data_IF_470013841008
#
_entry.id   IF_470013841008
#
_cell.length_a   1.000
_cell.length_b   1.000
_cell.length_c   1.000
_cell.angle_alpha   90.00
_cell.angle_beta   90.00
_cell.angle_gamma   90.00
#
_symmetry.space_group_name_H-M   'P 1'
#
loop_
_entity.id
_entity.type
_entity.pdbx_description
1 polymer ?
#
# COMPACT_ATOMS: atom_id res chain seq x y z
N UNK A 1 25.28 15.49 6.00
CA UNK A 1 25.20 15.20 5.11
C UNK A 1 22.80 14.63 5.24
N UNK A 2 22.75 14.58 4.85
CA UNK A 2 21.21 14.23 4.76
C UNK A 2 21.39 12.83 3.92
N UNK A 3 20.45 12.42 5.19
CA UNK A 3 20.00 9.88 5.03
C UNK A 3 19.34 10.31 3.68
N UNK A 4 19.72 8.79 2.90
CA UNK A 4 19.18 8.60 1.26
C UNK A 4 17.20 8.59 1.99
N UNK A 5 17.38 7.95 3.41
CA UNK A 5 15.81 7.70 3.47
C UNK A 5 15.00 9.45 3.80
N UNK A 6 16.10 10.17 3.91
CA UNK A 6 15.20 11.83 4.01
C UNK A 6 14.64 11.98 2.72
N UNK A 7 15.89 12.03 1.90
CA UNK A 7 15.60 12.44 0.81
C UNK A 7 14.96 11.53 -0.01
N UNK A 8 14.61 10.24 -0.16
CA UNK A 8 13.54 9.37 -0.37
C UNK A 8 12.32 9.65 -0.12
N UNK A 9 11.83 10.35 1.32
CA UNK A 9 10.68 10.77 1.82
C UNK A 9 10.60 11.79 1.40
N UNK A 10 11.41 12.75 1.09
CA UNK A 10 10.87 13.96 0.57
C UNK A 10 10.77 14.27 -0.94
N UNK A 11 10.63 12.82 -1.50
CA UNK A 11 10.97 12.82 -3.33
C UNK A 11 9.59 12.10 -2.94
N UNK A 12 8.55 12.09 -2.29
CA UNK A 12 7.09 11.24 -2.23
C UNK A 12 5.95 12.14 -3.06
N UNK A 13 6.49 13.77 -2.91
CA UNK A 13 5.45 14.47 -3.82
C UNK A 13 5.47 13.97 -5.35
N UNK A 14 6.97 13.64 -5.91
CA UNK A 14 7.51 13.79 -7.37
C UNK A 14 6.93 12.02 -7.44
N UNK A 15 7.07 11.35 -7.00
CA UNK A 15 6.46 9.55 -7.24
C UNK A 15 5.22 9.75 -6.87
N UNK A 16 4.37 10.83 -6.26
CA UNK A 16 2.74 10.79 -6.69
C UNK A 16 2.37 11.08 -8.15
N UNK A 17 3.58 12.33 -8.08
CA UNK A 17 3.45 13.01 -9.85
C UNK A 17 3.14 12.47 -10.85
N UNK A 18 4.10 11.67 -10.53
CA UNK A 18 4.48 10.36 -11.82
C UNK A 18 4.23 8.75 -12.05
N UNK A 19 3.23 9.07 -10.76
CA UNK A 19 1.73 7.57 -10.32
C UNK A 19 0.64 8.59 -10.88
N UNK A 20 -0.03 9.88 -10.82
CA UNK A 20 -0.85 10.56 -11.58
C UNK A 20 -0.41 10.27 -12.89
N UNK A 21 0.18 11.12 -13.81
CA UNK A 21 0.46 10.50 -15.54
C UNK A 21 0.24 9.01 -15.87
N UNK A 22 1.00 7.91 -15.00
CA UNK A 22 1.06 6.65 -15.46
C UNK A 22 0.33 5.88 -15.06
N UNK A 23 -0.88 6.06 -14.05
CA UNK A 23 -1.31 5.00 -13.02
C UNK A 23 -2.52 4.71 -14.02
N UNK A 24 -3.52 5.51 -14.52
CA UNK A 24 -4.57 5.76 -14.78
C UNK A 24 -4.99 4.91 -15.98
N UNK A 25 -4.68 4.25 -16.79
CA UNK A 25 -5.27 3.42 -17.72
C UNK A 25 -5.18 2.08 -17.52
N UNK A 26 -4.32 1.35 -16.27
CA UNK A 26 -4.55 0.49 -15.34
C UNK A 26 -5.12 0.64 -14.49
N UNK A 27 -5.75 1.40 -13.58
CA UNK A 27 -6.67 1.84 -12.99
C UNK A 27 -8.21 1.93 -13.52
N UNK A 28 -8.47 2.41 -14.83
CA UNK A 28 -9.26 2.27 -15.84
C UNK A 28 -9.78 0.87 -15.95
N UNK A 29 -9.02 -0.30 -16.45
CA UNK A 29 -9.19 -1.65 -16.61
C UNK A 29 -9.18 -2.57 -15.40
N UNK A 30 -8.70 -2.27 -14.32
CA UNK A 30 -8.78 -3.37 -13.01
C UNK A 30 -10.23 -2.31 -12.61
N UNK A 31 -10.54 -1.48 -12.57
CA UNK A 31 -11.98 -0.96 -11.70
C UNK A 31 -13.28 -1.33 -13.01
N UNK A 32 -13.09 -1.56 -14.34
CA UNK A 32 -14.08 -1.93 -15.42
C UNK A 32 -14.31 -3.72 -14.63
N UNK A 33 -13.24 -4.31 -14.50
CA UNK A 33 -13.50 -5.91 -14.58
C UNK A 33 -13.86 -5.71 -12.97
N UNK A 34 -13.48 -5.24 -11.77
CA UNK A 34 -13.53 -5.44 -10.29
C UNK A 34 -15.50 -5.04 -10.69
N UNK A 35 -16.01 -4.09 -11.36
CA UNK A 35 -17.39 -3.44 -11.62
C UNK A 35 -18.45 -4.94 -12.75
N UNK A 36 -17.20 -5.36 -13.27
CA UNK A 36 -18.11 -6.02 -14.14
C UNK A 36 -18.19 -7.68 -13.26
N UNK A 37 -17.32 -8.15 -12.39
CA UNK A 37 -16.90 -9.32 -11.65
C UNK A 37 -16.90 -9.28 -10.22
N UNK A 38 -17.78 -8.43 -9.65
CA UNK A 38 -17.91 -7.61 -8.30
C UNK A 38 -17.09 -8.57 -7.08
N UNK A 39 -16.54 -9.02 -6.42
CA UNK A 39 -15.86 -9.82 -5.46
C UNK A 39 -16.98 -9.91 -3.87
N UNK A 40 -17.21 -10.93 -3.70
CA UNK A 40 -18.08 -10.77 -2.30
C UNK A 40 -17.30 -10.81 -1.31
N UNK A 41 -15.65 -10.93 -1.04
CA UNK A 41 -14.77 -10.86 -0.25
C UNK A 41 -13.46 -10.54 -1.25
N UNK A 42 -12.70 -9.64 -0.46
CA UNK A 42 -11.49 -9.40 -1.11
C UNK A 42 -10.35 -9.80 -0.30
N UNK A 43 -8.97 -10.13 -0.89
CA UNK A 43 -7.87 -10.87 0.03
C UNK A 43 -6.77 -9.97 -0.29
N UNK A 44 -5.61 -9.65 1.05
CA UNK A 44 -4.62 -9.17 0.79
C UNK A 44 -3.67 -9.97 1.06
N UNK A 45 -2.38 -9.54 0.46
CA UNK A 45 -1.08 -10.34 0.71
C UNK A 45 -0.12 -9.42 0.58
N UNK A 46 0.71 -9.27 1.99
CA UNK A 46 1.68 -8.39 2.02
C UNK A 46 2.64 -8.52 3.55
N UNK A 47 3.59 -7.73 3.70
CA UNK A 47 4.64 -7.52 4.81
C UNK A 47 4.86 -6.68 5.25
N UNK A 48 5.47 -6.07 6.36
CA UNK A 48 6.02 -5.28 6.90
C UNK A 48 5.44 -3.62 6.31
N UNK A 49 5.78 -2.79 6.45
CA UNK A 49 5.33 -1.60 5.40
C UNK A 49 3.92 -2.04 4.24
N UNK A 50 4.47 -2.57 3.43
CA UNK A 50 3.45 -3.00 2.46
C UNK A 50 1.50 -3.66 3.26
N UNK A 51 2.43 -4.54 4.13
CA UNK A 51 0.97 -4.56 4.62
C UNK A 51 0.24 -3.82 5.72
N UNK A 52 0.73 -2.55 6.26
CA UNK A 52 0.34 -1.33 6.79
C UNK A 52 -0.83 -0.47 5.34
N UNK A 53 0.47 -0.67 4.34
CA UNK A 53 -0.49 -0.14 3.07
C UNK A 53 -1.73 -0.98 2.65
N UNK A 54 -1.80 -2.23 3.26
CA UNK A 54 -2.80 -3.44 3.02
C UNK A 54 -3.96 -2.88 3.88
N UNK A 55 -3.68 -3.03 4.69
CA UNK A 55 -4.99 -2.25 6.00
C UNK A 55 -5.15 -0.86 5.72
N UNK A 56 -4.46 0.15 4.76
CA UNK A 56 -5.34 1.43 4.57
C UNK A 56 -6.25 1.16 3.37
N UNK A 57 -5.90 0.09 2.79
CA UNK A 57 -6.47 -0.51 1.23
C UNK A 57 -7.46 -1.32 1.74
N UNK A 58 -7.37 -1.82 2.77
CA UNK A 58 -9.11 -2.77 3.29
C UNK A 58 -9.83 -1.65 4.07
N UNK A 59 -9.27 -0.79 4.65
CA UNK A 59 -10.46 0.01 5.25
C UNK A 59 -10.85 1.06 4.27
N UNK A 60 -10.40 1.57 2.92
CA UNK A 60 -10.74 2.00 1.89
C UNK A 60 -12.00 1.26 1.12
N UNK A 61 -11.82 -0.10 1.02
CA UNK A 61 -12.34 -1.10 0.12
C UNK A 61 -14.06 -1.11 0.80
N UNK A 62 -13.61 -1.86 1.89
CA UNK A 62 -14.96 -1.60 2.84
C UNK A 62 -15.41 -0.50 3.02
N UNK A 63 -15.01 1.10 3.17
CA UNK A 63 -16.06 2.07 3.12
C UNK A 63 -16.34 2.11 1.97
N UNK A 64 -15.94 2.15 1.06
CA UNK A 64 -16.40 2.63 -0.34
C UNK A 64 -16.86 1.98 -1.05
N UNK A 65 -16.78 0.64 -1.02
CA UNK A 65 -17.25 -0.77 -1.76
C UNK A 65 -18.03 -1.74 -1.01
N UNK A 66 -18.33 -1.35 0.20
CA UNK A 66 -19.07 -2.43 0.90
C UNK A 66 -18.32 -4.27 1.02
N UNK A 67 -17.18 -4.04 0.06
CA UNK A 67 -16.54 -5.44 0.00
C UNK A 67 -15.44 -5.94 1.42
N UNK A 68 -16.10 -6.82 2.60
CA UNK A 68 -15.29 -7.20 3.24
C UNK A 68 -13.59 -7.65 2.49
N UNK A 69 -13.04 -7.42 3.89
CA UNK A 69 -11.02 -7.59 3.42
C UNK A 69 -10.79 -8.29 4.07
N UNK A 70 -10.07 -9.42 4.13
CA UNK A 70 -8.95 -10.28 4.37
C UNK A 70 -7.85 -10.26 4.48
N UNK A 71 -6.95 -10.12 5.37
CA UNK A 71 -5.27 -10.13 5.51
C UNK A 71 -5.29 -11.50 5.49
N UNK A 72 -4.02 -11.83 4.73
CA UNK A 72 -4.70 -13.66 4.34
C UNK A 72 -2.92 -13.78 4.28
N UNK A 73 -2.43 -14.46 5.79
CA UNK A 73 -1.77 -14.76 6.06
C UNK A 73 -1.08 -16.05 5.31
N UNK A 74 0.22 -15.82 4.18
CA UNK A 74 0.97 -16.67 3.47
C UNK A 74 0.94 -17.87 3.77
N UNK A 75 1.81 -18.37 4.80
CA UNK A 75 1.93 -19.55 5.09
C UNK A 75 1.06 -20.44 5.16
N UNK A 76 -0.24 -19.95 4.98
CA UNK A 76 -2.02 -21.02 4.91
C UNK A 76 -1.84 -21.28 3.51
N UNK A 77 -1.34 -20.17 2.70
CA UNK A 77 -1.14 -20.56 1.04
C UNK A 77 -0.17 -21.57 0.75
N UNK A 78 0.48 -21.18 1.13
CA UNK A 78 2.10 -22.17 0.66
C UNK A 78 2.62 -23.33 1.16
N UNK A 79 2.59 -22.80 2.62
CA UNK A 79 2.98 -23.99 3.98
C UNK A 79 1.87 -25.10 4.08
N UNK A 80 0.79 -24.53 4.16
CA UNK A 80 -0.51 -25.61 4.51
C UNK A 80 -1.28 -25.84 3.04
N UNK A 81 -0.79 -25.16 2.40
CA UNK A 81 -1.40 -25.43 1.31
C UNK A 81 -2.98 -25.61 0.91
N UNK A 82 -3.58 -25.13 2.34
CA UNK A 82 -5.03 -25.48 2.57
C UNK A 82 -6.19 -24.62 1.29
N UNK A 83 -6.79 -25.62 0.99
CA UNK A 83 -8.01 -25.87 -0.49
C UNK A 83 -8.94 -24.77 0.15
N UNK A 84 -8.23 -22.91 0.25
CA UNK A 84 -9.00 -22.21 -0.15
C UNK A 84 -9.99 -21.95 -1.02
N UNK A 85 -11.34 -20.98 -0.75
CA UNK A 85 -12.54 -21.15 -2.12
C UNK A 85 -12.50 -19.79 -2.36
N UNK A 86 -11.67 -19.25 -3.20
CA UNK A 86 -11.28 -18.08 -3.80
C UNK A 86 -11.72 -17.80 -4.96
N UNK A 87 -12.58 -18.67 -5.93
CA UNK A 87 -12.83 -18.65 -7.66
C UNK A 87 -13.88 -17.26 -7.31
N UNK A 88 -13.38 -16.68 -8.06
CA UNK A 88 -14.50 -15.18 -8.24
C UNK A 88 -14.32 -14.19 -7.21
N UNK A 89 -13.23 -14.77 -6.24
CA UNK A 89 -13.24 -13.25 -5.38
C UNK A 89 -11.59 -12.73 -5.81
N UNK A 90 -11.49 -11.18 -5.43
CA UNK A 90 -10.05 -10.48 -5.85
C UNK A 90 -9.36 -11.17 -4.29
N UNK A 91 -8.08 -10.97 -5.17
CA UNK A 91 -6.86 -11.46 -3.83
C UNK A 91 -5.50 -9.90 -4.84
N UNK A 92 -5.05 -8.78 -3.35
CA UNK A 92 -4.20 -7.97 -3.80
C UNK A 92 -2.91 -7.89 -3.11
N UNK A 93 -2.33 -8.17 -3.93
CA UNK A 93 -0.86 -8.44 -3.18
C UNK A 93 -0.08 -6.88 -3.47
N UNK A 94 0.78 -6.97 -2.33
CA UNK A 94 1.60 -5.48 -2.31
C UNK A 94 2.97 -5.44 -1.69
N UNK A 95 4.04 -5.14 -2.71
CA UNK A 95 5.36 -5.10 -2.77
C UNK A 95 5.88 -4.20 -3.61
N UNK A 96 6.96 -3.97 -2.68
CA UNK A 96 8.19 -2.64 -3.64
C UNK A 96 9.00 -3.49 -3.99
N UNK A 97 9.32 -4.47 -4.01
CA UNK A 97 10.16 -5.01 -4.94
C UNK A 97 9.76 -6.57 -5.89
N UNK A 98 8.77 -6.89 -5.36
CA UNK A 98 7.92 -7.82 -6.31
C UNK A 98 9.22 -9.28 -5.89
N UNK A 99 9.61 -9.41 -4.99
CA UNK A 99 10.58 -10.46 -5.60
C UNK A 99 10.20 -11.52 -4.34
N UNK A 100 9.39 -10.95 -3.26
CA UNK A 100 9.57 -11.91 -2.19
C UNK A 100 8.91 -13.40 -2.33
N UNK A 101 9.72 -14.72 -2.17
CA UNK A 101 8.90 -15.83 -3.18
C UNK A 101 7.89 -16.45 -2.71
N UNK A 102 7.67 -16.34 -1.33
CA UNK A 102 6.18 -16.75 -0.55
C UNK A 102 5.02 -15.53 -0.87
N UNK A 103 5.25 -14.49 -1.05
CA UNK A 103 4.43 -13.50 -1.72
C UNK A 103 4.18 -13.69 -3.53
N UNK A 104 4.99 -14.75 -4.40
CA UNK A 104 4.68 -14.48 -5.31
C UNK A 104 3.86 -16.01 -5.55
N UNK A 105 4.22 -16.55 -5.05
CA UNK A 105 3.90 -18.53 -5.02
C UNK A 105 2.32 -18.31 -4.41
N UNK A 106 1.98 -17.21 -3.12
CA UNK A 106 0.62 -17.33 -2.92
C UNK A 106 -0.13 -16.91 -3.89
N UNK A 107 0.41 -15.46 -4.42
CA UNK A 107 -0.30 -15.05 -5.79
C UNK A 107 -1.05 -16.16 -7.01
N UNK A 108 0.31 -16.87 -7.27
CA UNK A 108 0.15 -17.67 -8.14
C UNK A 108 -1.07 -18.50 -7.95
N UNK A 109 -1.33 -19.87 -6.72
CA UNK A 109 -1.91 -20.32 -6.23
C UNK A 109 -3.14 -20.04 -5.97
N UNK A 110 -3.32 -18.57 -5.48
CA UNK A 110 -5.16 -18.26 -5.54
C UNK A 110 -5.66 -17.92 -6.69
N UNK A 111 -4.84 -17.64 -7.98
CA UNK A 111 -5.02 -17.34 -9.47
C UNK A 111 -5.31 -18.39 -9.87
N UNK A 112 -4.82 -19.47 -9.88
CA UNK A 112 -4.51 -21.26 -10.31
C UNK A 112 -5.93 -21.86 -9.71
N UNK A 113 -6.27 -21.23 -8.69
CA UNK A 113 -7.68 -21.67 -7.80
C UNK A 113 -9.17 -20.84 -8.30
N UNK A 114 -8.45 -19.07 -9.26
CA UNK A 114 -9.85 -18.59 -10.17
C UNK A 114 -9.74 -17.57 -9.13
N UNK A 115 -9.26 -16.94 -8.82
CA UNK A 115 -9.05 -15.88 -7.99
C UNK A 115 -8.47 -14.47 -8.83
N UNK A 116 -9.47 -13.27 -8.99
CA UNK A 116 -8.39 -12.31 -10.04
C UNK A 116 -7.33 -12.04 -8.78
N UNK A 117 -6.58 -11.88 -9.06
CA UNK A 117 -4.97 -11.99 -8.99
C UNK A 117 -4.53 -9.88 -9.34
N UNK A 118 -4.53 -9.06 -8.78
CA UNK A 118 -3.90 -7.96 -8.63
C UNK A 118 -2.39 -7.72 -7.50
N UNK A 119 -0.99 -7.21 -8.71
CA UNK A 119 -0.42 -6.68 -7.91
C UNK A 119 -0.29 -5.17 -8.26
N UNK A 120 0.19 -4.37 -6.90
CA UNK A 120 0.42 -3.16 -6.66
C UNK A 120 2.00 -3.35 -6.41
N UNK A 121 3.23 -3.21 -7.15
CA UNK A 121 4.21 -3.11 -7.10
C UNK A 121 5.11 -2.21 -7.26
N UNK A 122 6.40 -1.96 -7.28
CA UNK A 122 7.01 -0.88 -7.65
C UNK A 122 8.22 -1.15 -8.63
N UNK A 123 8.75 -2.69 -8.04
CA UNK A 123 9.98 -2.41 -9.32
C UNK A 123 9.11 -3.32 -10.93
N UNK A 124 9.25 -2.51 -11.37
CA UNK A 124 8.73 -2.94 -12.94
C UNK A 124 9.50 -4.34 -13.31
N UNK A 125 8.72 -5.24 -14.22
CA UNK A 125 8.94 -6.46 -14.88
C UNK A 125 9.25 -7.68 -13.72
N UNK A 126 8.84 -7.15 -12.61
CA UNK A 126 9.08 -8.37 -11.29
C UNK A 126 8.43 -9.90 -11.22
N UNK A 127 8.77 -10.43 -10.47
CA UNK A 127 7.93 -11.82 -10.39
C UNK A 127 6.90 -11.72 -10.02
N UNK A 128 6.70 -10.75 -9.22
CA UNK A 128 5.18 -10.79 -8.95
C UNK A 128 4.01 -9.95 -10.25
N UNK A 129 4.67 -9.02 -10.53
CA UNK A 129 3.96 -8.54 -11.96
C UNK A 129 3.64 -10.07 -12.96
N UNK A 130 4.59 -10.46 -13.08
CA UNK A 130 4.12 -12.13 -13.80
C UNK A 130 3.35 -12.82 -13.32
N UNK A 131 3.32 -13.04 -11.97
CA UNK A 131 2.43 -13.87 -11.44
C UNK A 131 0.95 -13.40 -11.44
N UNK A 132 0.62 -11.73 -11.90
CA UNK A 132 -0.84 -11.54 -11.52
C UNK A 132 -1.50 -11.35 -12.66
N UNK A 133 -2.42 -11.33 -12.82
CA UNK A 133 -3.80 -10.96 -13.78
C UNK A 133 -3.72 -9.06 -14.20
N UNK A 134 -3.62 -8.41 -13.19
CA UNK A 134 -3.33 -7.09 -13.23
C UNK A 134 -2.13 -6.20 -11.96
N UNK A 135 -1.66 -5.33 -12.99
CA UNK A 135 -0.45 -4.78 -12.31
C UNK A 135 -0.98 -3.59 -12.04
N UNK A 136 -0.79 -2.79 -10.79
CA UNK A 136 -0.97 -1.57 -10.80
C UNK A 136 0.59 -0.82 -10.54
N UNK A 137 1.54 0.17 -11.14
CA UNK A 137 2.63 0.11 -11.43
C UNK A 137 2.33 1.42 -9.91
N UNK A 138 3.26 1.10 -8.93
CA UNK A 138 3.13 2.48 -7.76
C UNK A 138 4.39 3.70 -8.30
N UNK A 139 4.79 3.58 -9.91
CA UNK A 139 5.94 4.47 -10.05
C UNK A 139 6.28 5.57 -8.78
N UNK A 140 6.80 4.85 -7.99
CA UNK A 140 7.62 5.41 -6.97
C UNK A 140 9.34 5.94 -7.33
N UNK A 141 9.75 4.99 -8.31
CA UNK A 141 10.93 5.04 -9.25
C UNK A 141 11.80 4.43 -7.86
N UNK A 142 13.51 4.38 -8.00
CA UNK A 142 14.11 3.59 -7.42
C UNK A 142 14.06 3.71 -5.71
N UNK A 143 13.86 3.19 -4.83
CA UNK A 143 14.00 3.54 -3.17
C UNK A 143 14.97 2.09 -2.85
N UNK A 144 16.26 2.89 -2.00
CA UNK A 144 17.38 1.96 -1.33
C UNK A 144 17.69 2.22 -0.16
N UNK A 145 16.88 2.95 0.37
CA UNK A 145 16.67 2.88 1.92
C UNK A 145 16.31 1.27 1.99
N UNK A 146 16.44 0.88 3.56
CA UNK A 146 15.97 -0.24 4.21
C UNK A 146 14.50 -0.38 4.21
N UNK A 147 14.33 1.12 5.27
CA UNK A 147 12.74 1.50 5.77
C UNK A 147 12.18 1.98 4.63
N UNK A 148 10.92 1.48 4.30
CA UNK A 148 9.94 1.85 3.04
C UNK A 148 9.83 3.64 3.57
N UNK A 149 9.54 4.13 2.11
CA UNK A 149 9.51 6.10 1.96
C UNK A 149 8.35 6.39 1.55
N UNK A 150 9.04 6.45 -0.09
CA UNK A 150 8.17 7.05 -0.81
C UNK A 150 6.99 5.93 -1.84
N UNK A 151 7.44 4.68 -1.42
CA UNK A 151 6.84 3.62 -2.40
C UNK A 151 5.40 2.99 -1.08
N UNK A 152 5.87 3.73 0.07
CA UNK A 152 4.49 3.02 0.66
C UNK A 152 3.45 4.27 0.69
N UNK A 153 4.26 5.49 0.57
CA UNK A 153 3.07 6.81 0.12
C UNK A 153 2.13 6.72 -1.67
N UNK A 154 3.15 6.18 -2.42
CA UNK A 154 2.47 5.81 -3.55
C UNK A 154 1.70 4.49 -3.43
N UNK A 155 1.76 3.61 -2.59
CA UNK A 155 1.22 2.94 -2.67
C UNK A 155 -0.69 3.45 -1.95
N UNK A 156 -0.77 3.80 -0.99
CA UNK A 156 -1.40 4.62 -0.19
C UNK A 156 -2.26 5.44 -1.56
N UNK A 157 -2.08 6.00 -2.05
CA UNK A 157 -1.86 6.85 -3.23
C UNK A 157 -3.13 5.96 -4.64
N UNK A 158 -2.32 4.53 -5.17
CA UNK A 158 -2.54 4.01 -5.89
C UNK A 158 -4.08 3.27 -5.42
N UNK A 159 -4.26 3.23 -3.87
CA UNK A 159 -5.25 2.45 -3.14
C UNK A 159 -6.41 3.29 -2.94
N UNK A 160 -6.38 4.60 -2.86
CA UNK A 160 -7.24 5.55 -3.07
C UNK A 160 -7.66 5.70 -4.30
N UNK A 161 -6.73 6.15 -5.66
CA UNK A 161 -7.28 5.89 -6.60
C UNK A 161 -8.21 4.83 -7.17
N UNK A 162 -7.85 3.71 -7.00
CA UNK A 162 -8.47 2.98 -7.58
C UNK A 162 -10.10 2.39 -6.93
N UNK A 163 -10.06 2.80 -5.41
CA UNK A 163 -11.21 3.33 -4.85
C UNK A 163 -12.17 4.37 -5.45
N UNK A 164 -11.37 5.39 -5.67
CA UNK A 164 -11.92 6.67 -6.75
C UNK A 164 -12.76 5.99 -8.31
N UNK A 165 -11.83 5.33 -8.65
CA UNK A 165 -11.79 4.61 -10.24
C UNK A 165 -13.32 3.03 -10.08
N UNK A 166 -13.19 2.59 -9.12
CA UNK A 166 -14.02 1.50 -8.96
C UNK A 166 -15.55 1.99 -8.42
N UNK A 167 -15.24 3.15 -7.30
CA UNK A 167 -16.75 3.68 -6.86
C UNK A 167 -17.28 4.40 -8.05
N UNK A 168 -16.57 5.04 -9.00
CA UNK A 168 -16.80 6.11 -9.95
C UNK A 168 -17.19 7.72 -8.79
N UNK A 169 -16.21 7.63 -8.24
CA UNK A 169 -16.05 8.74 -7.56
C UNK A 169 -15.38 9.88 -7.81
N UNK A 170 -16.15 10.56 -8.21
CA UNK A 170 -15.53 11.84 -8.53
C UNK A 170 -15.00 12.99 -8.34
N UNK A 171 -14.93 13.02 -6.52
CA UNK A 171 -14.80 14.07 -5.56
C UNK A 171 -13.82 13.21 -4.84
N UNK A 172 -13.24 12.19 -5.15
CA UNK A 172 -12.51 11.36 -4.33
C UNK A 172 -10.88 11.34 -5.68
N UNK A 173 -11.73 11.03 -6.84
CA UNK A 173 -10.71 11.53 -7.95
C UNK A 173 -9.95 12.89 -7.88
N UNK A 174 -10.88 13.97 -7.79
CA UNK A 174 -10.11 15.35 -7.83
C UNK A 174 -9.45 15.38 -6.84
N UNK A 175 -9.53 15.23 -5.27
CA UNK A 175 -8.80 14.66 -4.15
C UNK A 175 -7.28 14.44 -4.31
N UNK A 176 -7.44 13.60 -5.02
CA UNK A 176 -6.14 12.45 -5.39
C UNK A 176 -5.27 13.09 -6.31
N UNK A 177 -5.57 14.17 -6.84
CA UNK A 177 -4.86 15.33 -7.95
C UNK A 177 -4.28 16.18 -6.57
N UNK A 178 -4.73 16.72 -5.63
CA UNK A 178 -4.71 17.62 -4.35
C UNK A 178 -3.43 16.94 -4.13
N UNK A 179 -2.78 16.14 -3.74
CA UNK A 179 -1.77 14.85 -3.01
C UNK A 179 -0.78 15.47 -2.89
N UNK A 180 -0.31 15.85 -4.18
CA UNK A 180 1.31 16.47 -4.35
C UNK A 180 1.42 17.70 -3.89
N UNK A 181 0.47 18.59 -3.88
CA UNK A 181 0.77 19.85 -3.00
C UNK A 181 0.57 19.73 -1.69
N UNK A 182 -0.48 19.20 -0.96
CA UNK A 182 -0.01 18.27 0.26
C UNK A 182 0.83 17.84 0.61
N UNK A 183 1.64 16.92 0.03
CA UNK A 183 2.66 16.16 0.42
C UNK A 183 4.07 17.35 0.54
N UNK A 184 4.04 18.26 -0.56
CA UNK A 184 5.17 19.36 -0.83
C UNK A 184 4.98 20.56 0.60
N UNK A 185 3.82 20.65 1.06
CA UNK A 185 3.60 21.36 2.49
C UNK A 185 4.09 20.58 3.47
N UNK A 186 3.56 19.14 3.20
CA UNK A 186 4.13 18.76 4.26
C UNK A 186 5.79 18.46 4.75
N UNK A 187 6.26 18.52 3.62
CA UNK A 187 7.82 18.44 3.47
C UNK A 187 8.60 20.17 3.87
N UNK A 188 7.57 20.94 4.14
CA UNK A 188 8.07 21.90 4.17
C UNK A 188 7.85 22.29 5.71
N UNK A 189 7.33 21.47 6.57
CA UNK A 189 6.92 22.17 7.76
C UNK A 189 8.46 22.10 8.94
N UNK A 190 8.62 22.33 9.43
CA UNK A 190 9.66 22.39 10.83
C UNK A 190 8.90 21.36 11.92
N UNK A 191 10.12 20.35 12.00
CA UNK A 191 9.67 19.28 12.48
C UNK A 191 10.71 19.56 13.85
N UNK A 192 11.57 20.63 14.23
CA UNK A 192 12.36 20.53 15.08
C UNK A 192 12.14 20.37 16.64
N UNK A 193 11.08 20.96 16.86
CA UNK A 193 10.45 20.98 18.11
C UNK A 193 9.55 19.83 18.24
N UNK A 194 9.14 19.15 17.58
CA UNK A 194 9.19 17.78 17.53
C UNK A 194 10.15 16.36 17.92
N UNK A 195 11.35 16.50 17.26
CA UNK A 195 12.55 16.05 17.27
C UNK A 195 13.38 16.43 18.60
N UNK A 196 12.90 17.73 19.18
CA UNK A 196 13.73 17.68 20.30
C UNK A 196 12.46 17.48 21.22
N UNK A 197 11.53 17.37 21.71
CA UNK A 197 10.73 16.20 22.51
C UNK A 197 10.79 15.04 22.60
N UNK A 198 11.08 14.49 20.91
CA UNK A 198 11.48 13.07 21.17
C UNK A 198 12.57 12.63 21.38
N UNK A 199 13.64 13.34 21.70
CA UNK A 199 15.17 12.94 21.32
C UNK A 199 15.50 12.20 22.81
N UNK A 200 14.80 12.17 23.84
CA UNK A 200 15.01 11.56 24.51
C UNK A 200 13.96 10.33 25.32
N UNK A 201 12.90 10.36 24.47
CA UNK A 201 11.66 9.33 24.71
C UNK A 201 12.29 7.89 24.14
N UNK A 202 12.00 7.11 25.47
CA UNK A 202 11.71 5.82 25.23
C UNK A 202 11.14 4.99 24.65
N UNK A 203 9.58 5.37 24.61
CA UNK A 203 8.37 4.43 24.49
C UNK A 203 7.40 6.20 23.75
N UNK A 204 6.67 5.26 22.70
CA UNK A 204 5.38 6.30 21.72
C UNK A 204 4.42 5.65 21.85
N UNK A 205 3.82 5.97 21.65
CA UNK A 205 2.43 6.06 20.93
C UNK A 205 1.82 6.89 19.95
N UNK A 206 1.42 6.28 18.98
CA UNK A 206 0.92 6.91 17.69
C UNK A 206 -0.47 6.33 17.28
N UNK A 207 -1.53 7.81 17.67
CA UNK A 207 -2.44 7.45 17.61
C UNK A 207 -3.35 7.55 16.47
N UNK A 208 -4.50 6.78 15.83
CA UNK A 208 -5.17 7.06 14.67
C UNK A 208 -6.32 6.15 14.39
N UNK A 209 -6.96 6.96 13.53
CA UNK A 209 -8.83 6.11 13.34
C UNK A 209 -8.92 5.69 12.04
N UNK A 210 -9.35 4.76 12.17
CA UNK A 210 -10.31 4.58 10.97
C UNK A 210 -9.00 4.51 9.39
N UNK A 211 -8.67 4.63 8.17
CA UNK A 211 -7.81 4.59 7.57
C UNK A 211 -6.78 4.89 8.19
N UNK A 212 -6.14 6.59 8.99
CA UNK A 212 -5.36 6.93 9.71
C UNK A 212 -4.75 5.61 10.76
N UNK A 213 -5.31 4.71 11.19
CA UNK A 213 -4.51 3.72 11.73
C UNK A 213 -3.80 3.40 11.24
N UNK A 214 -3.69 2.70 9.62
CA UNK A 214 -2.56 1.89 9.19
C UNK A 214 -1.59 3.37 8.51
N UNK A 215 -1.46 4.36 8.64
CA UNK A 215 -0.84 5.54 8.76
C UNK A 215 0.46 5.74 10.36
N UNK A 216 -0.30 5.37 11.11
CA UNK A 216 -0.24 5.09 12.80
C UNK A 216 0.76 4.19 12.64
N UNK A 217 0.19 3.03 12.13
CA UNK A 217 1.13 1.99 12.16
C UNK A 217 2.54 1.72 11.69
N UNK A 218 2.42 2.57 10.19
CA UNK A 218 3.68 3.07 9.87
C UNK A 218 4.42 3.35 10.19
N UNK A 219 3.94 4.92 11.08
CA UNK A 219 4.63 5.57 12.07
C UNK A 219 5.22 4.98 13.01
N UNK A 220 4.80 3.59 13.52
CA UNK A 220 4.99 3.17 14.66
C UNK A 220 6.26 2.46 14.04
N UNK A 221 5.76 1.82 13.12
CA UNK A 221 7.34 0.69 12.41
C UNK A 221 8.72 1.30 12.33
N UNK A 222 8.54 2.79 11.52
CA UNK A 222 9.56 3.61 10.55
C UNK A 222 10.15 4.15 12.50
N UNK A 223 9.87 4.39 13.51
CA UNK A 223 10.53 5.10 14.99
C UNK A 223 11.12 3.76 15.20
N UNK A 224 10.67 2.79 15.59
CA UNK A 224 11.41 1.07 15.75
C UNK A 224 12.02 0.94 14.98
N UNK A 225 12.20 1.35 13.35
CA UNK A 225 13.06 0.73 12.73
C UNK A 225 14.38 1.78 12.39
N UNK A 226 14.25 3.36 12.83
CA UNK A 226 15.16 3.94 12.51
C UNK A 226 15.94 4.84 13.39
N UNK A 227 14.93 4.63 14.92
CA UNK A 227 15.58 5.13 16.44
C UNK A 227 15.81 3.97 17.20
N UNK A 228 14.96 3.33 16.95
CA UNK A 228 14.91 1.86 18.07
C UNK A 228 14.06 2.29 19.14
N UNK A 229 13.49 3.59 19.37
CA UNK A 229 12.51 3.94 20.06
C UNK A 229 11.27 2.73 20.32
N UNK A 230 10.62 2.74 21.37
CA UNK A 230 9.44 1.32 21.62
C UNK A 230 8.76 2.26 21.18
N UNK A 231 7.79 1.84 19.91
CA UNK A 231 6.39 2.52 19.21
C UNK A 231 5.31 1.75 19.18
N UNK A 232 4.17 2.06 19.48
CA UNK A 232 2.85 1.54 19.24
C UNK A 232 1.73 2.15 18.61
N UNK A 233 0.61 0.98 17.48
CA UNK A 233 0.06 1.93 16.93
C UNK A 233 -1.48 2.03 17.89
N UNK A 234 -2.33 2.79 18.42
CA UNK A 234 -3.53 2.39 18.84
C UNK A 234 -4.86 3.55 17.89
N UNK A 235 -5.89 2.67 17.83
CA UNK A 235 -7.42 3.67 17.47
C UNK A 235 -8.07 3.63 18.77
#
# INVERSE_FOLDING_TARGET
>A
MTSKMLEEAQSSCEAVERQLINLDPYLVDLARELRANPPDVAMTLARGSSDHAASYFAYLTMQHMGVPVASLPMSVVTLRRSPLRVKGQAVFAFSQSGQSPDLIDSLRLLRERGALSVALVNAEHSPLEEASAYTLPLCAGAEYSVAATKSFIATLSASARLMAHWANDKALLEAGHLLPAGLRDARSQDWSKAIDTLRDAQRLLVIGRGAGFAIAQEAALKFKETSTLQAEAFS
#
